data_IF_821569716680
#
_entry.id   IF_821569716680
#
_cell.length_a   1.000
_cell.length_b   1.000
_cell.length_c   1.000
_cell.angle_alpha   90.00
_cell.angle_beta   90.00
_cell.angle_gamma   90.00
#
_symmetry.space_group_name_H-M   'P 1'
#
loop_
_entity.id
_entity.type
_entity.pdbx_description
1 polymer ?
#
# COMPACT_ATOMS: atom_id res chain seq x y z
N UNK A 1 12.05 -5.72 13.05
CA UNK A 1 11.17 -5.05 14.36
C UNK A 1 10.61 -4.52 13.65
N UNK A 2 9.41 -4.25 12.78
CA UNK A 2 8.51 -4.09 11.75
C UNK A 2 7.76 -2.99 12.56
N UNK A 3 8.04 -1.26 12.73
CA UNK A 3 7.59 -0.31 12.55
C UNK A 3 6.03 -0.17 11.94
N UNK A 4 5.36 -0.82 11.88
CA UNK A 4 4.09 -0.55 11.47
C UNK A 4 3.03 0.90 12.31
N UNK A 5 3.85 1.83 10.73
CA UNK A 5 3.30 3.24 10.79
C UNK A 5 1.83 2.69 9.62
N UNK A 6 0.70 2.90 10.16
CA UNK A 6 -0.27 2.64 8.77
C UNK A 6 -0.36 4.34 8.79
N UNK A 7 0.08 4.64 7.79
CA UNK A 7 -0.30 6.15 6.98
C UNK A 7 -1.68 5.54 6.72
N UNK A 8 -2.97 5.91 6.82
CA UNK A 8 -4.39 5.30 6.46
C UNK A 8 -4.84 5.49 5.18
N UNK A 9 -3.76 4.88 4.02
CA UNK A 9 -4.29 4.66 3.04
C UNK A 9 -5.51 3.71 2.84
N UNK A 10 -6.73 4.67 2.42
CA UNK A 10 -7.89 4.32 2.18
C UNK A 10 -8.30 2.93 2.03
N UNK A 11 -8.70 2.20 2.93
CA UNK A 11 -8.77 0.46 2.71
C UNK A 11 -10.03 0.48 1.71
N UNK A 12 -9.68 0.44 0.44
CA UNK A 12 -10.20 0.07 -0.76
C UNK A 12 -10.98 -1.34 -0.81
N UNK A 13 -12.41 -1.31 0.41
CA UNK A 13 -13.04 -2.71 0.49
C UNK A 13 -13.76 -3.41 -0.39
N UNK A 14 -13.88 -2.73 -1.16
CA UNK A 14 -14.24 -3.01 -2.67
C UNK A 14 -13.78 -3.92 -3.48
N UNK A 15 -12.59 -3.74 -3.46
CA UNK A 15 -11.32 -4.93 -3.97
C UNK A 15 -10.57 -5.67 -3.25
N UNK A 16 -10.13 -6.70 -3.83
CA UNK A 16 -9.53 -7.90 -3.07
C UNK A 16 -7.90 -6.92 -3.15
N UNK A 17 -7.29 -7.09 -2.16
CA UNK A 17 -5.56 -6.65 -1.87
C UNK A 17 -4.78 -7.65 -2.46
N UNK A 18 -3.99 -7.35 -3.25
CA UNK A 18 -2.85 -8.34 -3.85
C UNK A 18 -1.71 -8.34 -3.31
N UNK A 19 -1.42 -6.98 -2.81
CA UNK A 19 0.22 -6.48 -2.71
C UNK A 19 0.42 -5.37 -1.48
N UNK A 20 0.55 -5.09 -1.11
CA UNK A 20 1.22 -4.23 0.34
C UNK A 20 2.40 -3.69 0.13
N UNK A 21 3.15 -2.98 -0.76
CA UNK A 21 4.45 -2.41 -0.86
C UNK A 21 5.01 -1.25 0.55
N UNK A 22 6.19 -1.19 0.10
CA UNK A 22 6.23 0.11 0.98
C UNK A 22 5.71 1.66 1.14
N UNK A 23 5.27 1.75 -0.45
CA UNK A 23 4.53 3.35 -0.68
C UNK A 23 3.66 3.24 -1.79
N UNK A 24 3.35 1.82 -2.04
CA UNK A 24 1.78 1.59 -2.87
C UNK A 24 1.50 0.33 -2.28
N UNK A 25 -0.10 0.30 -2.68
CA UNK A 25 -0.91 -0.99 -2.52
C UNK A 25 -1.20 -1.46 -3.95
N UNK A 26 -1.71 -2.66 -4.34
CA UNK A 26 -2.27 -3.23 -5.21
C UNK A 26 -3.53 -4.31 -5.26
N UNK A 27 -4.39 -3.92 -6.03
CA UNK A 27 -5.80 -4.15 -5.77
C UNK A 27 -6.03 -4.81 -7.33
N UNK A 28 -6.72 -5.95 -7.14
CA UNK A 28 -7.21 -6.62 -8.20
C UNK A 28 -8.64 -6.13 -8.79
N UNK A 29 -8.81 -5.56 -9.99
CA UNK A 29 -9.78 -5.57 -10.40
C UNK A 29 -10.49 -6.40 -11.61
N UNK A 30 -10.12 -7.42 -11.70
CA UNK A 30 -10.07 -8.43 -12.76
C UNK A 30 -9.29 -9.47 -13.09
N UNK A 31 -9.13 -10.55 -14.15
CA UNK A 31 -8.54 -11.01 -13.88
C UNK A 31 -7.35 -11.09 -15.03
N UNK A 32 -7.28 -9.48 -15.77
CA UNK A 32 -6.45 -8.89 -16.00
C UNK A 32 -6.01 -7.40 -16.04
N UNK A 33 -6.94 -7.06 -15.15
CA UNK A 33 -6.44 -5.37 -14.38
C UNK A 33 -6.06 -5.34 -13.18
N UNK A 34 -5.07 -4.80 -13.02
CA UNK A 34 -5.11 -4.45 -11.72
C UNK A 34 -4.95 -2.75 -11.21
N UNK A 35 -5.01 -2.20 -10.23
CA UNK A 35 -5.29 -1.18 -9.60
C UNK A 35 -4.19 -0.81 -8.34
N UNK A 36 -3.27 0.41 -9.04
CA UNK A 36 -2.22 0.68 -8.08
C UNK A 36 -2.30 2.17 -7.70
N UNK A 37 -2.60 1.61 -5.88
CA UNK A 37 -2.84 2.92 -5.62
C UNK A 37 -1.38 3.45 -4.67
N UNK A 38 -0.36 4.64 -5.37
CA UNK A 38 0.50 5.10 -4.88
C UNK A 38 -0.07 6.28 -3.56
N UNK A 39 1.39 5.52 -2.30
CA UNK A 39 0.52 6.83 -1.06
C UNK A 39 1.53 7.67 -0.88
N UNK A 40 1.29 8.45 0.59
CA UNK A 40 2.85 9.21 0.53
C UNK A 40 3.21 9.01 1.39
N UNK A 41 3.71 7.34 1.67
CA UNK A 41 4.26 6.76 2.36
C UNK A 41 5.90 7.05 1.64
N UNK A 42 6.63 7.23 2.79
CA UNK A 42 8.14 7.42 2.22
C UNK A 42 9.41 6.53 2.94
N UNK A 43 10.06 5.97 2.10
CA UNK A 43 11.44 4.96 2.71
C UNK A 43 12.66 5.52 2.66
N UNK A 44 13.40 5.60 3.73
CA UNK A 44 14.85 5.68 3.55
C UNK A 44 15.15 4.82 4.69
N UNK A 45 16.76 3.97 4.11
CA UNK A 45 17.60 3.28 4.99
C UNK A 45 16.47 1.92 5.07
N UNK A 46 15.94 1.43 4.62
CA UNK A 46 14.96 0.21 4.01
C UNK A 46 13.99 0.54 5.60
N UNK A 47 13.38 1.70 6.00
CA UNK A 47 12.44 1.62 7.38
C UNK A 47 11.32 2.98 6.07
N UNK A 48 10.22 2.32 6.99
CA UNK A 48 9.30 3.40 6.25
C UNK A 48 8.85 4.72 7.47
N UNK A 49 8.92 6.04 6.63
CA UNK A 49 9.01 6.99 7.85
C UNK A 49 7.29 7.04 7.97
N UNK A 50 7.12 7.71 9.23
CA UNK A 50 5.60 7.93 9.80
C UNK A 50 5.36 9.23 8.84
N UNK A 51 3.80 8.91 8.72
CA UNK A 51 2.75 10.29 8.31
C UNK A 51 1.92 10.82 8.91
#
# INVERSE_FOLDING_TARGET
>A
MIVSDAAAVPDITSLPLVYRGKVRDLYAVDDQHLLMVASDRLSAFDVILPT
#
